data_IF_084293064337
#
_entry.id   IF_084293064337
#
_cell.length_a   1.000
_cell.length_b   1.000
_cell.length_c   1.000
_cell.angle_alpha   90.00
_cell.angle_beta   90.00
_cell.angle_gamma   90.00
#
_symmetry.space_group_name_H-M   'P 1'
#
loop_
_entity.id
_entity.type
_entity.pdbx_description
1 polymer ?
#
# COMPACT_ATOMS: atom_id res chain seq x y z
N UNK A 1 42.51 68.51 5.55
CA UNK A 1 42.48 68.79 4.37
C UNK A 1 42.94 67.66 3.73
N UNK A 2 42.61 67.05 2.79
CA UNK A 2 42.80 66.12 1.87
C UNK A 2 42.45 64.41 2.10
N UNK A 3 41.26 64.02 1.88
CA UNK A 3 40.90 62.70 1.31
C UNK A 3 41.90 61.38 0.79
N UNK A 4 41.35 60.26 1.08
CA UNK A 4 42.28 59.34 0.04
C UNK A 4 42.48 58.28 0.69
N UNK A 5 41.83 56.77 0.54
CA UNK A 5 41.06 56.25 -0.54
C UNK A 5 40.69 54.87 0.39
N UNK A 6 39.06 54.84 0.28
CA UNK A 6 38.44 53.28 0.68
C UNK A 6 38.92 52.19 -0.67
N UNK A 7 39.78 51.46 -0.36
CA UNK A 7 40.12 50.17 -1.06
C UNK A 7 39.07 49.19 -0.78
N UNK A 8 37.89 48.92 -1.20
CA UNK A 8 37.18 47.94 -0.60
C UNK A 8 37.35 46.61 -1.42
N UNK A 9 38.12 45.41 -0.45
CA UNK A 9 38.40 44.36 -0.95
C UNK A 9 36.66 43.38 -1.05
N UNK A 10 36.00 43.48 -2.33
CA UNK A 10 35.10 42.40 -2.34
C UNK A 10 36.02 40.76 -2.27
N UNK A 11 35.64 40.36 -1.32
CA UNK A 11 35.38 38.77 -1.78
C UNK A 11 34.37 38.14 -2.08
N UNK A 12 34.26 37.64 -3.36
CA UNK A 12 33.30 37.05 -3.91
C UNK A 12 33.59 35.72 -3.57
N UNK A 13 32.90 34.75 -2.57
CA UNK A 13 32.81 33.63 -2.34
C UNK A 13 32.11 33.11 -3.27
N UNK A 14 32.24 32.06 -3.92
CA UNK A 14 31.73 31.29 -4.56
C UNK A 14 31.30 29.92 -3.94
N UNK A 15 29.88 30.03 -3.35
CA UNK A 15 29.53 29.15 -3.17
C UNK A 15 28.76 28.30 -3.79
N UNK A 16 29.98 26.79 -4.00
CA UNK A 16 29.60 25.58 -4.47
C UNK A 16 28.16 25.27 -3.47
N UNK A 17 27.48 25.37 -4.65
CA UNK A 17 26.10 24.75 -4.24
C UNK A 17 25.95 23.40 -5.08
N UNK A 18 26.60 22.31 -3.61
CA UNK A 18 26.69 20.68 -4.38
C UNK A 18 24.79 20.39 -4.07
N UNK A 19 24.41 20.46 -6.16
CA UNK A 19 23.11 19.85 -6.35
C UNK A 19 23.49 18.47 -5.84
N UNK A 20 22.88 17.78 -4.48
CA UNK A 20 22.86 16.54 -4.61
C UNK A 20 21.54 16.20 -5.10
N UNK A 21 21.20 15.80 -6.68
CA UNK A 21 21.01 14.88 -7.49
C UNK A 21 20.44 13.66 -6.76
N UNK A 22 19.83 13.69 -5.74
CA UNK A 22 19.09 12.22 -5.27
C UNK A 22 18.47 11.60 -6.13
N UNK A 23 18.84 11.03 -7.12
CA UNK A 23 17.97 9.84 -7.72
C UNK A 23 17.54 9.02 -7.11
N UNK A 24 16.09 9.26 -6.45
CA UNK A 24 15.46 8.43 -5.95
C UNK A 24 15.01 7.49 -6.80
N UNK A 25 15.61 6.10 -6.22
CA UNK A 25 15.19 5.16 -7.24
C UNK A 25 13.73 4.36 -7.15
N UNK A 26 13.80 4.91 -8.48
CA UNK A 26 12.14 4.76 -8.93
C UNK A 26 11.82 3.35 -8.84
N UNK A 27 11.41 3.38 -7.05
CA UNK A 27 10.26 2.09 -7.02
C UNK A 27 9.40 1.83 -7.93
N UNK A 28 9.51 0.57 -8.75
CA UNK A 28 8.49 0.35 -9.70
C UNK A 28 7.00 0.75 -9.75
N UNK A 29 7.12 1.75 -10.56
CA UNK A 29 5.62 2.40 -10.70
C UNK A 29 4.45 2.24 -10.89
N UNK A 30 3.90 2.06 -9.63
CA UNK A 30 2.53 1.71 -9.69
C UNK A 30 1.86 0.27 -10.33
N UNK A 31 1.22 -0.18 -9.56
CA UNK A 31 1.02 -1.72 -9.47
C UNK A 31 1.27 -2.87 -11.15
N UNK A 32 1.29 -3.06 -11.45
CA UNK A 32 1.32 -3.72 -13.05
C UNK A 32 0.10 -4.76 -13.02
N UNK A 33 -0.56 -3.95 -13.70
CA UNK A 33 -2.09 -5.42 -14.12
C UNK A 33 -1.32 -6.45 -14.70
N UNK A 34 -0.54 -6.33 -15.33
CA UNK A 34 0.14 -7.77 -15.79
C UNK A 34 0.67 -8.81 -14.66
N UNK A 35 1.11 -7.87 -13.71
CA UNK A 35 1.46 -9.22 -12.92
C UNK A 35 0.35 -9.06 -11.66
N UNK A 36 -0.51 -9.14 -11.99
CA UNK A 36 -1.71 -9.69 -10.93
C UNK A 36 -2.18 -10.84 -11.45
N UNK A 37 -1.78 -12.18 -10.54
CA UNK A 37 -1.98 -13.41 -10.10
C UNK A 37 -3.85 -13.45 -9.27
N UNK A 38 -4.85 -13.88 -10.53
CA UNK A 38 -6.64 -13.79 -9.84
C UNK A 38 -6.69 -14.84 -10.54
N UNK A 39 -7.05 -16.04 -9.94
CA UNK A 39 -7.87 -17.03 -9.81
C UNK A 39 -9.17 -17.03 -11.01
N UNK A 40 -8.93 -17.60 -12.43
CA UNK A 40 -10.37 -17.58 -12.96
C UNK A 40 -11.36 -17.99 -12.24
N UNK A 41 -12.60 -17.33 -12.39
CA UNK A 41 -14.07 -17.77 -11.49
C UNK A 41 -15.07 -16.68 -11.83
N UNK A 42 -16.45 -16.79 -11.42
CA UNK A 42 -17.02 -15.70 -11.12
C UNK A 42 -16.73 -14.51 -10.61
N UNK A 43 -16.92 -13.39 -10.81
CA UNK A 43 -16.06 -12.03 -10.17
C UNK A 43 -14.68 -11.72 -9.98
N UNK A 44 -13.93 -12.63 -10.58
CA UNK A 44 -12.52 -12.27 -10.89
C UNK A 44 -12.47 -10.72 -11.72
N UNK A 45 -13.40 -10.23 -12.52
CA UNK A 45 -13.33 -8.70 -13.18
C UNK A 45 -13.90 -7.98 -11.62
N UNK A 46 -14.57 -7.98 -11.08
CA UNK A 46 -14.70 -7.48 -10.10
C UNK A 46 -13.50 -7.04 -8.96
N UNK A 47 -12.59 -8.04 -8.72
CA UNK A 47 -11.55 -8.28 -8.29
C UNK A 47 -9.99 -7.40 -8.88
N UNK A 48 -10.17 -7.57 -10.22
CA UNK A 48 -9.39 -6.68 -10.98
C UNK A 48 -9.56 -5.25 -10.89
N UNK A 49 -10.67 -5.24 -10.87
CA UNK A 49 -11.34 -3.84 -11.30
C UNK A 49 -11.31 -2.96 -9.30
N UNK A 50 -11.23 -3.81 -8.49
CA UNK A 50 -10.55 -3.53 -7.02
C UNK A 50 -9.55 -3.03 -6.54
N UNK A 51 -8.57 -4.23 -7.39
CA UNK A 51 -7.00 -4.10 -7.69
C UNK A 51 -6.64 -2.68 -8.31
N UNK A 52 -7.35 -2.48 -9.30
CA UNK A 52 -6.46 -1.30 -10.06
C UNK A 52 -7.37 -0.08 -8.96
N UNK A 53 -8.45 -0.31 -8.26
CA UNK A 53 -8.93 1.03 -7.32
C UNK A 53 -8.06 1.10 -6.25
N UNK A 54 -7.51 -0.03 -5.70
CA UNK A 54 -6.71 0.00 -4.43
C UNK A 54 -5.36 0.64 -4.39
N UNK A 55 -4.72 0.17 -5.93
CA UNK A 55 -3.27 0.49 -6.63
C UNK A 55 -3.54 2.36 -6.50
N UNK A 56 -4.42 2.62 -7.10
CA UNK A 56 -4.63 4.24 -7.06
C UNK A 56 -4.83 4.98 -5.90
N UNK A 57 -5.19 4.47 -5.29
CA UNK A 57 -5.06 4.70 -3.36
C UNK A 57 -3.83 4.80 -3.12
N UNK A 58 -2.97 3.72 -3.04
CA UNK A 58 -1.89 3.24 -2.36
C UNK A 58 -1.09 3.88 -3.09
N UNK A 59 -1.62 4.45 -4.61
CA UNK A 59 0.01 5.78 -5.19
C UNK A 59 -0.32 6.94 -4.17
N UNK A 60 -1.25 7.60 -3.65
CA UNK A 60 -1.24 8.73 -2.69
C UNK A 60 -0.74 8.74 -1.79
N UNK A 61 0.46 9.60 -1.25
CA UNK A 61 1.82 9.41 0.03
C UNK A 61 0.89 9.10 0.73
N UNK A 62 -0.55 10.00 1.61
CA UNK A 62 -1.38 9.63 2.34
C UNK A 62 -1.70 8.59 2.78
N UNK A 63 -1.94 7.42 1.61
CA UNK A 63 -2.37 6.02 1.50
C UNK A 63 -1.30 5.25 2.01
N UNK A 64 -0.09 5.85 1.10
CA UNK A 64 1.08 4.68 0.96
C UNK A 64 1.63 4.63 2.54
N UNK A 65 1.45 5.78 3.36
CA UNK A 65 1.94 5.51 4.91
C UNK A 65 1.46 4.34 5.71
N UNK A 66 0.03 3.60 5.18
CA UNK A 66 -0.51 2.61 5.90
C UNK A 66 0.31 1.41 6.42
N UNK A 67 1.58 1.29 5.47
CA UNK A 67 2.33 0.29 6.03
C UNK A 67 3.24 0.53 6.75
N UNK A 68 3.71 1.71 7.47
CA UNK A 68 4.07 1.89 8.57
C UNK A 68 3.42 2.15 9.59
N UNK A 69 2.37 2.27 9.89
CA UNK A 69 1.49 2.15 11.04
C UNK A 69 1.30 0.88 11.36
N UNK A 70 1.75 -0.08 10.85
CA UNK A 70 1.99 -1.31 11.24
C UNK A 70 2.80 -2.65 11.40
N UNK A 71 2.61 -2.98 12.03
CA UNK A 71 3.78 -3.97 12.67
C UNK A 71 3.93 -5.85 12.47
N UNK A 72 4.72 -6.09 11.76
CA UNK A 72 4.78 -8.01 11.91
C UNK A 72 4.48 -8.52 13.62
N UNK A 73 4.67 -10.16 13.40
CA UNK A 73 4.70 -10.60 15.21
C UNK A 73 5.79 -10.16 15.70
N UNK A 74 6.56 -9.81 14.70
CA UNK A 74 8.07 -9.68 15.46
C UNK A 74 8.11 -8.31 15.86
N UNK A 75 7.59 -7.62 15.51
CA UNK A 75 7.27 -5.79 16.30
C UNK A 75 8.44 -5.29 15.26
N UNK A 76 8.29 -6.05 13.45
CA UNK A 76 9.30 -5.01 12.70
C UNK A 76 8.07 -4.31 11.43
N UNK A 77 7.85 -3.13 11.13
CA UNK A 77 7.54 -2.13 10.65
C UNK A 77 7.17 -2.94 9.51
N UNK A 78 6.00 -2.86 8.60
CA UNK A 78 5.45 -3.44 7.47
C UNK A 78 6.08 -2.74 6.39
N UNK A 79 6.20 -1.49 6.55
CA UNK A 79 7.24 -1.04 5.37
C UNK A 79 8.78 -1.36 5.21
N UNK A 80 8.91 -1.42 6.35
CA UNK A 80 10.38 -2.19 6.22
C UNK A 80 10.48 -3.55 5.19
N UNK A 81 9.65 -4.23 5.42
CA UNK A 81 9.59 -5.90 4.65
C UNK A 81 9.48 -5.09 3.03
N UNK A 82 8.33 -3.85 2.50
CA UNK A 82 8.00 -3.57 1.52
C UNK A 82 9.25 -3.01 0.99
N UNK A 83 10.16 -2.25 1.73
CA UNK A 83 11.76 -1.85 1.21
C UNK A 83 12.72 -2.56 1.01
N UNK A 84 12.61 -4.06 1.62
CA UNK A 84 13.74 -5.01 1.77
C UNK A 84 13.14 -5.56 0.29
N UNK A 85 12.24 -5.61 -0.14
CA UNK A 85 11.50 -5.75 -1.53
C UNK A 85 11.85 -5.13 -2.27
N UNK A 86 12.19 -4.07 -1.99
CA UNK A 86 12.49 -3.15 -3.20
C UNK A 86 10.87 -2.71 -4.16
N UNK A 87 9.53 -2.98 -3.33
CA UNK A 87 8.33 -2.79 -3.73
C UNK A 87 7.66 -1.42 -3.24
N UNK A 88 6.94 -0.67 -4.00
CA UNK A 88 5.74 0.03 -3.37
C UNK A 88 4.75 -0.72 -2.68
N UNK A 89 3.64 -0.43 -2.14
CA UNK A 89 2.48 -0.87 -1.56
C UNK A 89 1.64 -1.82 -2.66
N UNK A 90 1.34 -0.79 -3.57
CA UNK A 90 0.60 -0.93 -5.07
C UNK A 90 1.59 -2.31 -5.48
N UNK A 91 2.94 -2.06 -6.06
CA UNK A 91 4.01 -3.14 -6.53
C UNK A 91 3.69 -4.65 -5.86
N UNK A 92 3.55 -4.28 -4.46
CA UNK A 92 3.67 -5.68 -3.42
C UNK A 92 1.92 -6.31 -3.62
N UNK A 93 1.05 -5.29 -3.97
CA UNK A 93 -0.55 -6.13 -3.96
C UNK A 93 -0.39 -6.17 -5.33
N UNK A 94 0.52 -6.06 -6.85
CA UNK A 94 -0.33 -6.66 -7.59
C UNK A 94 0.71 -8.28 -7.84
N UNK A 95 1.78 -8.71 -6.59
CA UNK A 95 2.10 -10.06 -6.57
C UNK A 95 1.25 -10.78 -5.45
N UNK A 96 0.38 -10.83 -4.84
CA UNK A 96 -0.64 -10.79 -4.24
C UNK A 96 -1.27 -11.93 -4.94
N UNK A 97 -1.14 -13.38 -4.66
CA UNK A 97 -2.20 -13.89 -5.27
C UNK A 97 -3.56 -14.30 -4.83
N UNK A 98 -5.13 -13.79 -5.43
CA UNK A 98 -6.12 -13.72 -5.15
C UNK A 98 -6.81 -15.04 -5.83
N UNK A 99 -7.19 -15.80 -4.71
CA UNK A 99 -8.09 -16.61 -5.15
C UNK A 99 -8.90 -17.03 -4.80
N UNK A 100 -10.07 -17.47 -5.32
CA UNK A 100 -11.69 -17.96 -4.93
C UNK A 100 -11.90 -18.65 -3.87
N UNK A 101 -12.34 -18.07 -2.76
CA UNK A 101 -12.73 -18.60 -1.11
C UNK A 101 -13.67 -19.60 -1.54
N UNK A 102 -13.32 -20.68 -1.39
CA UNK A 102 -14.39 -21.53 -1.11
C UNK A 102 -15.24 -20.87 0.01
N UNK A 103 -16.71 -21.05 0.20
CA UNK A 103 -17.97 -20.44 0.88
C UNK A 103 -17.75 -21.55 2.31
N UNK A 104 -16.40 -21.78 3.25
CA UNK A 104 -15.89 -22.59 3.52
C UNK A 104 -15.61 -21.58 4.93
N UNK A 105 -15.29 -21.25 6.25
CA UNK A 105 -14.66 -20.67 7.24
C UNK A 105 -15.16 -19.30 7.36
N UNK A 106 -14.14 -18.19 7.12
CA UNK A 106 -14.45 -16.92 7.50
C UNK A 106 -15.14 -16.30 6.17
N UNK A 107 -15.65 -16.72 5.12
CA UNK A 107 -16.00 -16.79 3.98
C UNK A 107 -17.63 -16.92 4.38
N UNK A 108 -17.76 -17.59 5.33
CA UNK A 108 -19.69 -18.10 5.52
C UNK A 108 -20.01 -16.53 6.22
N UNK A 109 -19.16 -16.07 7.02
CA UNK A 109 -19.50 -14.81 7.76
C UNK A 109 -19.96 -13.60 7.05
N UNK A 110 -21.13 -12.99 7.04
CA UNK A 110 -21.84 -12.19 6.02
C UNK A 110 -20.92 -10.76 5.61
N UNK A 111 -19.89 -10.84 6.61
CA UNK A 111 -19.64 -8.76 6.54
C UNK A 111 -18.04 -9.67 6.08
N UNK A 112 -17.63 -10.78 5.63
CA UNK A 112 -16.35 -11.00 5.12
C UNK A 112 -16.24 -11.31 3.34
N UNK A 113 -15.31 -9.95 3.18
CA UNK A 113 -15.35 -9.85 1.51
C UNK A 113 -14.25 -10.78 1.24
N UNK A 114 -13.21 -11.20 1.90
CA UNK A 114 -11.91 -11.46 1.85
C UNK A 114 -11.28 -11.88 3.10
N UNK A 115 -10.15 -13.13 3.23
CA UNK A 115 -9.22 -13.25 4.22
C UNK A 115 -7.92 -13.90 3.64
N UNK A 116 -7.40 -13.50 4.29
CA UNK A 116 -5.61 -13.63 4.13
C UNK A 116 -5.46 -14.27 5.62
N UNK A 117 -4.05 -14.98 5.44
CA UNK A 117 -3.62 -15.73 6.66
C UNK A 117 -2.24 -14.51 6.50
N UNK A 118 -1.80 -14.45 8.08
CA UNK A 118 -0.96 -13.65 8.23
C UNK A 118 0.79 -14.57 7.71
N UNK A 119 1.52 -13.27 6.61
CA UNK A 119 2.64 -13.55 6.40
C UNK A 119 2.49 -14.76 4.97
N UNK A 120 1.19 -15.19 4.62
CA UNK A 120 0.98 -16.05 2.95
C UNK A 120 0.81 -14.81 1.90
N UNK A 121 1.17 -14.37 1.24
CA UNK A 121 1.01 -14.05 -0.13
C UNK A 121 0.36 -14.73 -0.81
N UNK A 122 -1.30 -15.01 -0.29
CA UNK A 122 -2.55 -15.48 -0.96
C UNK A 122 -4.04 -14.45 0.06
N UNK A 123 -4.39 -14.50 -0.87
CA UNK A 123 -5.93 -13.62 -0.49
C UNK A 123 -7.30 -14.63 -0.92
N UNK A 124 -8.03 -15.49 0.11
CA UNK A 124 -8.99 -15.74 -0.56
C UNK A 124 -10.08 -14.70 -0.88
N UNK A 125 -11.24 -14.46 -1.58
CA UNK A 125 -12.04 -13.49 -2.03
C UNK A 125 -13.38 -13.97 -1.85
N UNK A 126 -14.25 -14.25 -1.12
CA UNK A 126 -15.24 -15.00 -0.67
C UNK A 126 -16.51 -14.53 -2.24
N UNK A 127 -17.62 -15.27 -2.29
CA UNK A 127 -17.94 -15.09 -2.96
C UNK A 127 -19.32 -13.68 -3.74
N UNK A 128 -19.54 -13.40 -2.22
CA UNK A 128 -19.77 -12.16 -1.94
C UNK A 128 -19.30 -10.68 -3.11
N UNK A 129 -17.87 -10.88 -2.66
CA UNK A 129 -17.34 -9.46 -2.89
C UNK A 129 -17.07 -8.81 -4.35
N UNK A 130 -17.97 -9.80 -5.23
CA UNK A 130 -18.38 -9.28 -6.46
C UNK A 130 -19.71 -8.04 -6.48
N UNK A 131 -20.57 -8.84 -5.52
CA UNK A 131 -21.94 -8.07 -5.45
C UNK A 131 -21.48 -6.58 -4.55
N UNK A 132 -20.48 -6.71 -3.41
CA UNK A 132 -20.20 -5.74 -2.31
C UNK A 132 -19.49 -4.60 -2.87
N UNK A 133 -18.53 -5.16 -4.23
CA UNK A 133 -18.10 -4.39 -5.40
C UNK A 133 -19.15 -3.62 -6.35
N UNK A 134 -19.62 -3.99 -6.62
CA UNK A 134 -20.95 -3.66 -7.66
C UNK A 134 -22.07 -2.41 -6.43
N UNK A 135 -22.15 -2.32 -4.84
CA UNK A 135 -22.60 -1.39 -4.38
C UNK A 135 -21.98 -0.66 -3.78
N UNK A 136 -20.58 -0.72 -3.33
CA UNK A 136 -19.50 -0.25 -3.20
C UNK A 136 -17.99 -0.34 -3.32
N UNK A 137 -17.92 0.22 -4.17
CA UNK A 137 -16.32 -0.03 -5.04
C UNK A 137 -15.01 -0.04 -3.96
N UNK A 138 -15.42 1.35 -3.13
CA UNK A 138 -14.23 1.94 -1.96
C UNK A 138 -14.39 0.70 -1.38
N UNK A 139 -15.45 0.30 -0.65
CA UNK A 139 -15.08 -0.65 0.19
C UNK A 139 -14.29 -1.85 -0.31
N UNK A 140 -14.56 -2.76 -1.29
CA UNK A 140 -13.72 -3.90 -1.73
C UNK A 140 -12.75 -3.16 -1.78
N UNK A 141 -12.32 -2.21 -2.37
CA UNK A 141 -10.39 -1.93 -2.70
C UNK A 141 -10.18 -1.51 -1.19
N UNK A 142 -10.76 -0.80 0.14
CA UNK A 142 -9.83 -1.34 1.35
C UNK A 142 -9.95 -2.26 1.39
N UNK A 143 -10.81 -3.59 1.81
CA UNK A 143 -10.73 -4.64 1.94
C UNK A 143 -9.49 -5.44 1.38
N UNK A 144 -8.84 -4.95 0.03
CA UNK A 144 -7.89 -5.59 -0.30
C UNK A 144 -6.96 -5.06 0.18
N UNK A 145 -6.72 -3.73 0.23
CA UNK A 145 -5.60 -3.53 1.50
C UNK A 145 -5.40 -4.13 2.52
N UNK A 146 -6.44 -4.12 3.53
CA UNK A 146 -6.55 -4.78 4.60
C UNK A 146 -5.51 -6.16 4.30
N UNK A 147 -5.94 -6.65 3.80
CA UNK A 147 -5.88 -7.99 3.24
C UNK A 147 -4.34 -7.91 3.07
N UNK A 148 -4.03 -6.78 1.90
CA UNK A 148 -2.23 -7.06 1.72
C UNK A 148 -1.72 -6.72 3.00
N UNK A 149 -2.17 -6.09 4.02
CA UNK A 149 -1.36 -5.99 5.32
C UNK A 149 -1.30 -7.48 6.22
N UNK A 150 -2.29 -8.12 6.00
CA UNK A 150 -2.31 -9.50 6.67
C UNK A 150 -1.09 -10.15 6.30
N UNK A 151 -1.54 -10.60 4.42
CA UNK A 151 -0.30 -10.81 3.37
C UNK A 151 1.72 -10.63 3.98
N UNK A 152 1.56 -9.07 4.35
CA UNK A 152 2.69 -8.82 4.51
C UNK A 152 3.60 -9.29 6.14
N UNK A 153 2.05 -9.93 7.09
CA UNK A 153 2.24 -10.75 8.64
C UNK A 153 2.10 -9.78 9.43
N UNK A 154 0.95 -8.60 9.29
CA UNK A 154 0.35 -8.20 10.32
C UNK A 154 -0.54 -9.37 10.99
N UNK A 155 -0.44 -9.49 12.31
CA UNK A 155 -1.47 -10.37 12.78
C UNK A 155 -2.84 -9.74 13.30
N UNK A 156 -3.65 -10.52 13.88
CA UNK A 156 -4.99 -9.79 15.02
C UNK A 156 -5.16 -9.97 16.17
N UNK A 157 -5.61 -8.95 17.04
CA UNK A 157 -5.42 -8.91 18.46
C UNK A 157 -4.16 -9.45 19.46
N UNK A 158 -3.32 -7.92 19.11
CA UNK A 158 -3.90 -6.55 18.99
C UNK A 158 -2.75 -6.14 17.45
N UNK A 159 -3.05 -4.97 16.74
CA UNK A 159 -4.26 -4.39 16.95
C UNK A 159 -5.67 -5.24 16.48
N UNK A 160 -7.07 -4.97 16.25
CA UNK A 160 -8.15 -5.74 16.24
C UNK A 160 -8.44 -5.61 15.04
N UNK A 161 -9.31 -6.10 14.31
CA UNK A 161 -9.38 -5.94 12.88
C UNK A 161 -10.37 -4.82 12.14
N UNK A 162 -11.07 -4.31 13.50
CA UNK A 162 -11.86 -3.16 13.55
C UNK A 162 -10.79 -1.09 13.60
N UNK A 163 -10.13 -2.07 14.47
CA UNK A 163 -9.10 -1.07 14.06
C UNK A 163 -7.81 -0.53 13.35
N UNK A 164 -8.11 -2.06 12.65
CA UNK A 164 -6.81 -1.95 11.26
C UNK A 164 -7.98 -1.77 10.09
N UNK A 165 -9.09 -2.11 10.05
CA UNK A 165 -10.00 -1.45 8.88
C UNK A 165 -10.30 0.14 9.04
N UNK A 166 -10.47 0.01 10.52
CA UNK A 166 -10.41 2.19 10.64
C UNK A 166 -9.53 2.61 10.10
N UNK A 167 -8.30 2.35 10.76
CA UNK A 167 -6.54 3.09 10.34
C UNK A 167 -6.60 2.77 8.51
N UNK A 168 -7.12 1.66 7.96
CA UNK A 168 -6.94 1.59 6.40
C UNK A 168 -7.96 2.88 5.78
N UNK A 169 -9.60 2.74 5.95
CA UNK A 169 -9.88 3.54 6.04
C UNK A 169 -9.88 5.11 6.09
N UNK A 170 -8.97 5.39 7.05
CA UNK A 170 -8.61 6.70 7.55
C UNK A 170 -7.66 7.46 6.79
N UNK A 171 -6.48 6.44 6.36
CA UNK A 171 -5.52 6.37 5.38
C UNK A 171 -5.91 6.65 3.76
N UNK A 172 -6.68 5.41 3.34
CA UNK A 172 -7.20 5.19 2.08
C UNK A 172 -8.81 5.82 1.46
N UNK A 173 -8.80 5.99 2.23
CA UNK A 173 -10.56 6.35 2.03
C UNK A 173 -10.75 7.23 0.99
N UNK A 174 -9.88 8.59 1.10
CA UNK A 174 -10.09 9.65 0.24
C UNK A 174 -9.80 9.24 -0.86
#
# INVERSE_FOLDING_TARGET
MKLGSATAVLLLGASASLLATGAEAAHPAAGDPALQMIAPGPGAGEVRMALGGAARRLARPACARVFADFADASGRPLQERLDRLGLTGAGYLALVFFAEGLDRGRCQQDQVLATATPGRRVVSVCGRFARAYLHDPRWAELTLIHEALHTLGLGEDPPSTFDISARVAGRCGR
#
